data_IF_826894908498
#
_entry.id   IF_826894908498
#
_cell.length_a   1.000
_cell.length_b   1.000
_cell.length_c   1.000
_cell.angle_alpha   90.00
_cell.angle_beta   90.00
_cell.angle_gamma   90.00
#
_symmetry.space_group_name_H-M   'P 1'
#
loop_
_entity.id
_entity.type
_entity.pdbx_description
1 polymer ?
#
# COMPACT_ATOMS: atom_id res chain seq x y z
N UNK A 1 28.18 -16.32 -5.77
CA UNK A 1 28.03 -15.83 -4.66
C UNK A 1 26.42 -15.52 -4.91
N UNK A 2 25.10 -16.61 -4.66
CA UNK A 2 24.16 -16.61 -5.33
C UNK A 2 22.98 -17.31 -3.87
N UNK A 3 23.04 -16.64 -2.58
CA UNK A 3 21.64 -17.12 -1.46
C UNK A 3 21.18 -15.71 -0.85
N UNK A 4 21.13 -14.92 -1.63
CA UNK A 4 20.25 -13.26 -1.03
C UNK A 4 19.41 -13.32 -1.61
N UNK A 5 19.02 -14.32 -2.60
CA UNK A 5 17.70 -13.29 -3.94
C UNK A 5 16.45 -14.22 -3.07
N UNK A 6 16.30 -15.08 -2.72
CA UNK A 6 15.17 -16.02 -1.88
C UNK A 6 14.44 -15.49 -0.91
N UNK A 7 14.74 -14.73 0.32
CA UNK A 7 14.14 -14.32 1.30
C UNK A 7 13.64 -13.05 0.76
N UNK A 8 14.09 -12.00 -0.02
CA UNK A 8 13.97 -10.54 -0.23
C UNK A 8 12.53 -10.76 -1.82
N UNK A 9 12.07 -11.93 -2.27
CA UNK A 9 11.56 -12.57 -3.32
C UNK A 9 9.49 -13.13 -2.52
N UNK A 10 10.34 -13.12 -1.20
CA UNK A 10 9.14 -13.92 -0.51
C UNK A 10 8.28 -12.46 0.09
N UNK A 11 9.03 -11.72 1.07
CA UNK A 11 8.70 -10.60 1.48
C UNK A 11 7.95 -9.56 1.15
N UNK A 12 7.03 -9.34 0.27
CA UNK A 12 6.02 -8.26 0.11
C UNK A 12 6.41 -7.65 -1.06
N UNK A 13 5.95 -6.13 -2.08
CA UNK A 13 6.36 -5.70 -2.69
C UNK A 13 6.12 -4.34 -2.01
N UNK A 14 7.69 -3.26 -2.16
CA UNK A 14 7.95 -2.39 -1.60
C UNK A 14 8.20 -1.32 -2.35
N UNK A 15 7.52 -0.05 -1.74
CA UNK A 15 8.01 1.41 -2.74
C UNK A 15 9.41 1.89 -1.35
N UNK A 16 9.79 2.91 -2.67
CA UNK A 16 10.89 3.81 -1.78
C UNK A 16 10.70 4.75 -1.26
N UNK A 17 11.65 4.95 -0.13
CA UNK A 17 11.40 5.90 0.87
C UNK A 17 11.15 7.47 0.37
N UNK A 18 11.93 7.88 -0.69
CA UNK A 18 11.63 9.50 -1.52
C UNK A 18 9.54 9.14 -2.27
N UNK A 19 9.35 8.28 -2.67
CA UNK A 19 8.07 8.03 -3.09
C UNK A 19 6.79 9.13 -1.86
N UNK A 20 6.22 9.59 -2.82
CA UNK A 20 5.19 10.41 -2.20
C UNK A 20 3.87 10.09 -2.47
N UNK A 21 3.11 10.39 -1.04
CA UNK A 21 1.74 10.08 -0.89
C UNK A 21 0.84 11.61 -1.06
N UNK A 22 -0.35 11.62 -1.76
CA UNK A 22 -1.22 12.46 -0.86
C UNK A 22 -1.98 11.87 -0.02
N UNK A 23 -2.25 13.15 0.83
CA UNK A 23 -2.83 13.16 2.26
C UNK A 23 -4.14 13.92 2.15
N UNK A 24 -5.42 13.26 3.59
CA UNK A 24 -6.34 13.85 3.36
C UNK A 24 -6.74 15.21 3.93
N UNK A 25 -5.11 15.70 4.32
CA UNK A 25 -5.26 17.39 4.42
C UNK A 25 -4.41 18.06 3.03
N UNK A 26 -4.55 17.73 1.92
CA UNK A 26 -3.85 17.98 0.71
C UNK A 26 -2.43 17.83 0.92
N UNK A 27 -1.56 17.73 1.74
CA UNK A 27 -0.52 17.75 1.30
C UNK A 27 -0.22 16.34 1.02
N UNK A 28 1.40 16.47 0.36
CA UNK A 28 2.49 15.57 -0.35
C UNK A 28 3.04 14.94 1.11
N UNK A 29 3.45 14.00 1.41
CA UNK A 29 4.33 13.25 2.16
C UNK A 29 5.06 12.49 1.87
N UNK A 30 6.18 11.99 2.02
CA UNK A 30 7.21 10.76 2.03
C UNK A 30 6.57 9.52 2.14
N UNK A 31 6.85 8.59 1.55
CA UNK A 31 6.15 7.36 2.27
C UNK A 31 7.36 7.14 3.53
N UNK A 32 8.53 7.37 3.81
CA UNK A 32 9.42 7.32 4.75
C UNK A 32 9.21 8.00 6.15
N UNK A 33 8.00 9.25 6.06
CA UNK A 33 7.52 10.05 6.75
C UNK A 33 5.93 9.47 7.04
N UNK A 34 5.54 9.14 6.06
CA UNK A 34 3.79 8.38 6.83
C UNK A 34 3.50 7.47 7.88
N UNK A 35 2.85 8.13 8.81
CA UNK A 35 2.60 7.66 9.89
C UNK A 35 1.32 6.56 10.02
N UNK A 36 1.28 5.42 10.69
CA UNK A 36 0.01 4.88 11.09
C UNK A 36 -1.22 5.67 11.47
N UNK A 37 -2.42 5.63 10.82
CA UNK A 37 -3.70 6.62 11.41
C UNK A 37 -3.60 7.88 10.75
N UNK A 38 -2.64 7.76 9.65
CA UNK A 38 -3.00 9.54 8.43
C UNK A 38 -3.97 8.61 7.46
N UNK A 39 -4.45 9.87 6.82
CA UNK A 39 -5.16 8.70 5.65
C UNK A 39 -4.93 9.73 4.32
N UNK A 40 -4.38 8.69 3.58
CA UNK A 40 -3.76 8.80 2.36
C UNK A 40 -4.63 8.36 0.70
N UNK A 41 -4.54 8.87 -0.27
CA UNK A 41 -5.05 8.73 -1.59
C UNK A 41 -5.06 7.37 -1.78
N UNK A 42 -6.58 6.82 -2.60
CA UNK A 42 -6.68 5.08 -2.21
C UNK A 42 -7.61 5.22 -3.26
N UNK A 43 -7.94 4.02 -4.59
CA UNK A 43 -9.36 3.87 -4.75
C UNK A 43 -9.90 3.02 -4.23
N UNK A 44 -11.15 2.79 -4.02
CA UNK A 44 -11.81 1.38 -3.38
C UNK A 44 -12.32 0.50 -4.47
N UNK A 45 -12.01 -0.62 -4.23
CA UNK A 45 -11.83 -1.07 -5.47
C UNK A 45 -13.58 -2.04 -5.61
N UNK A 46 -13.89 -1.75 -4.98
CA UNK A 46 -15.36 -2.31 -4.68
C UNK A 46 -16.26 -0.89 -5.04
N UNK A 47 -16.31 0.36 -5.17
CA UNK A 47 -16.99 1.69 -5.43
C UNK A 47 -16.31 1.98 -6.89
N UNK A 48 -14.93 1.40 -6.94
CA UNK A 48 -14.13 2.55 -7.84
C UNK A 48 -13.92 3.95 -7.79
N UNK A 49 -14.59 4.49 -6.76
CA UNK A 49 -14.05 5.72 -5.93
C UNK A 49 -12.98 6.14 -5.28
N UNK A 50 -12.25 7.88 -5.39
CA UNK A 50 -11.20 8.30 -4.68
C UNK A 50 -11.39 8.09 -3.80
N UNK A 51 -11.18 7.90 -2.73
CA UNK A 51 -11.05 7.82 -1.26
C UNK A 51 -10.04 8.63 -0.54
N UNK A 52 -9.85 8.89 0.71
CA UNK A 52 -8.77 9.12 1.94
C UNK A 52 -8.72 7.71 3.17
N UNK A 53 -7.85 6.81 2.54
CA UNK A 53 -8.27 5.73 3.64
C UNK A 53 -6.76 5.50 4.37
N UNK A 54 -7.29 5.03 5.65
CA UNK A 54 -6.46 4.95 6.83
C UNK A 54 -5.12 4.42 6.73
N UNK A 55 -4.00 4.53 6.87
CA UNK A 55 -2.93 3.52 7.62
C UNK A 55 -2.69 2.65 8.15
N UNK A 56 -3.36 1.25 7.99
CA UNK A 56 -3.37 0.52 8.83
C UNK A 56 -2.11 0.16 9.61
N UNK A 57 -0.75 0.16 9.14
CA UNK A 57 0.19 -0.66 9.05
C UNK A 57 1.10 -0.71 8.49
N UNK A 58 3.02 -0.95 8.68
CA UNK A 58 3.41 -0.82 7.54
C UNK A 58 3.57 -2.96 7.18
N UNK A 59 3.50 -3.28 6.36
CA UNK A 59 3.79 -4.70 6.17
C UNK A 59 5.33 -5.02 5.65
N UNK A 60 5.62 -4.30 5.78
CA UNK A 60 7.45 -3.69 5.60
C UNK A 60 7.93 -2.20 6.00
N UNK A 61 8.75 -2.22 6.57
CA UNK A 61 9.70 -0.82 7.33
C UNK A 61 10.84 -0.96 7.17
N UNK A 62 11.74 -0.89 6.40
CA UNK A 62 13.09 -0.98 7.02
C UNK A 62 13.56 0.23 6.12
N UNK A 63 14.27 1.48 6.51
CA UNK A 63 14.46 2.57 6.12
C UNK A 63 16.44 2.14 5.86
N UNK A 64 17.14 1.41 6.26
CA UNK A 64 18.30 1.02 6.23
C UNK A 64 18.22 0.08 4.86
N UNK A 65 17.39 -1.06 4.70
CA UNK A 65 17.37 -1.88 3.75
C UNK A 65 17.88 -1.38 2.42
N UNK A 66 18.96 -1.80 1.86
CA UNK A 66 19.35 -1.68 0.17
C UNK A 66 19.05 -2.96 -0.47
N UNK A 67 17.84 -1.65 -1.61
CA UNK A 67 17.14 -3.14 -2.50
C UNK A 67 16.96 -2.70 -4.04
N UNK A 68 16.51 -3.77 -5.04
CA UNK A 68 16.90 -3.50 -6.33
C UNK A 68 15.13 -3.00 -6.63
N UNK A 69 14.72 -1.72 -7.24
CA UNK A 69 13.75 -1.50 -7.68
C UNK A 69 13.81 -1.36 -9.22
N UNK A 70 12.41 -0.89 -10.09
CA UNK A 70 11.67 -0.62 -10.93
C UNK A 70 11.61 0.59 -10.91
N UNK A 71 12.65 1.44 -11.74
CA UNK A 71 12.07 2.85 -11.76
C UNK A 71 10.96 3.17 -13.15
N UNK A 72 9.77 3.39 -13.07
CA UNK A 72 8.80 3.56 -14.25
C UNK A 72 8.52 4.59 -14.08
N UNK A 73 8.94 5.19 -15.67
CA UNK A 73 8.67 6.56 -16.00
C UNK A 73 7.73 6.35 -16.94
N UNK A 74 6.53 7.51 -16.92
CA UNK A 74 5.11 7.76 -17.81
C UNK A 74 5.29 9.08 -18.25
N UNK A 75 4.51 9.00 -19.47
CA UNK A 75 4.70 9.82 -20.67
C UNK A 75 4.38 11.45 -19.94
N UNK A 76 3.55 11.64 -18.69
CA UNK A 76 3.05 13.06 -18.30
C UNK A 76 4.37 13.14 -17.12
N UNK A 77 5.42 12.27 -17.00
CA UNK A 77 6.19 12.82 -16.26
C UNK A 77 6.25 12.24 -14.52
N UNK A 78 5.28 11.34 -14.41
CA UNK A 78 5.29 11.08 -13.15
C UNK A 78 5.68 9.51 -13.32
N UNK A 79 6.65 9.46 -12.05
CA UNK A 79 7.66 8.11 -11.48
C UNK A 79 7.39 7.36 -10.60
N UNK A 80 7.39 6.22 -10.79
CA UNK A 80 6.88 5.24 -10.17
C UNK A 80 8.07 4.73 -9.59
N UNK A 81 9.02 4.05 -8.40
CA UNK A 81 9.68 3.43 -7.93
C UNK A 81 9.25 2.30 -7.14
N UNK A 82 9.29 0.92 -7.41
CA UNK A 82 8.29 -0.06 -6.49
C UNK A 82 9.58 -1.75 -7.49
N UNK A 83 9.30 -2.09 -6.17
CA UNK A 83 10.15 -3.54 -6.30
C UNK A 83 9.23 -4.23 -7.29
N UNK A 84 10.24 -4.80 -8.02
CA UNK A 84 10.12 -6.01 -9.24
C UNK A 84 8.55 -6.84 -8.91
N UNK A 85 8.49 -7.48 -7.98
CA UNK A 85 6.99 -8.16 -7.63
C UNK A 85 5.50 -7.06 -6.76
N UNK A 86 6.20 -5.77 -7.02
CA UNK A 86 4.68 -5.44 -6.78
C UNK A 86 3.72 -4.94 -7.28
N UNK A 87 2.54 -5.10 -6.67
CA UNK A 87 1.51 -5.04 -7.84
C UNK A 87 0.43 -4.08 -8.19
N UNK A 88 0.70 -3.38 -9.17
CA UNK A 88 0.08 -1.74 -10.05
C UNK A 88 -1.00 -2.40 -10.60
N UNK A 89 -1.61 -0.90 -10.51
CA UNK A 89 -3.07 -1.26 -11.44
C UNK A 89 -2.93 -0.91 -13.37
N UNK A 90 -2.87 -1.57 -13.69
CA UNK A 90 -2.87 -1.39 -15.52
C UNK A 90 -3.41 -1.86 -16.40
N UNK A 91 -3.40 -1.05 -16.83
CA UNK A 91 -4.90 -1.32 -18.40
C UNK A 91 -5.65 -0.01 -18.23
N UNK A 92 -7.08 0.43 -19.04
CA UNK A 92 -8.20 1.36 -19.19
C UNK A 92 -8.58 1.46 -18.03
N UNK A 93 -9.79 2.73 -17.82
CA UNK A 93 -10.05 2.84 -16.62
C UNK A 93 -11.82 2.03 -17.08
N UNK A 94 -11.85 1.24 -18.00
CA UNK A 94 -12.68 0.58 -18.25
C UNK A 94 -12.65 -1.13 -18.02
N UNK A 95 -11.66 -1.39 -18.31
CA UNK A 95 -10.65 -3.06 -18.23
C UNK A 95 -9.41 -2.92 -18.03
N UNK A 96 -8.86 -2.67 -16.72
CA UNK A 96 -7.98 -2.89 -15.85
C UNK A 96 -7.37 -4.01 -14.81
N UNK A 97 -6.14 -4.64 -14.91
CA UNK A 97 -5.96 -5.90 -14.00
C UNK A 97 -4.49 -5.20 -13.21
N UNK A 98 -4.55 -6.06 -11.98
CA UNK A 98 -3.56 -5.52 -11.31
C UNK A 98 -1.96 -6.74 -12.13
N UNK A 99 -0.78 -6.02 -12.09
CA UNK A 99 0.19 -6.72 -13.33
C UNK A 99 1.64 -6.58 -11.64
N UNK A 100 1.67 -7.49 -11.97
CA UNK A 100 3.63 -7.31 -11.29
C UNK A 100 4.20 -6.37 -12.26
N UNK A 101 4.98 -5.49 -11.23
CA UNK A 101 5.55 -4.01 -12.01
C UNK A 101 6.62 -4.96 -12.99
N UNK A 102 7.32 -5.79 -12.56
CA UNK A 102 8.29 -6.53 -13.44
C UNK A 102 8.08 -7.17 -14.75
N UNK A 103 6.19 -7.46 -14.71
CA UNK A 103 5.89 -7.76 -16.44
C UNK A 103 5.42 -6.33 -17.25
N UNK A 104 5.78 -5.20 -16.57
CA UNK A 104 5.19 -3.92 -17.21
C UNK A 104 6.28 -3.48 -18.36
N UNK A 105 6.15 -2.97 -19.30
CA UNK A 105 6.69 -3.06 -20.53
C UNK A 105 6.35 -1.43 -21.24
N UNK A 106 7.59 -0.66 -21.27
CA UNK A 106 7.52 0.31 -22.52
C UNK A 106 5.77 0.19 -23.40
N UNK A 107 4.78 1.19 -23.36
CA UNK A 107 3.58 0.98 -23.96
C UNK A 107 2.54 0.56 -23.41
N UNK A 108 2.92 0.03 -22.12
CA UNK A 108 1.32 -0.39 -21.31
C UNK A 108 1.22 0.69 -20.76
N UNK A 109 0.16 0.96 -20.37
CA UNK A 109 -1.06 2.02 -19.60
C UNK A 109 -1.15 1.40 -18.30
N UNK A 110 -0.79 2.93 -17.26
CA UNK A 110 -0.50 2.56 -15.70
C UNK A 110 -2.11 3.56 -15.54
N UNK A 111 -3.05 3.29 -14.12
CA UNK A 111 -3.73 4.21 -13.94
C UNK A 111 -3.10 5.32 -12.98
N UNK A 112 -3.23 6.46 -13.10
CA UNK A 112 -3.06 7.72 -12.68
C UNK A 112 -3.89 8.55 -12.02
N UNK A 113 -3.44 9.33 -10.93
CA UNK A 113 -4.87 10.66 -10.26
C UNK A 113 -3.95 11.59 -10.95
N UNK A 114 -5.17 12.11 -11.08
CA UNK A 114 -4.34 13.66 -11.49
C UNK A 114 -4.72 14.63 -10.70
N UNK A 115 -4.84 16.17 -10.62
CA UNK A 115 -4.67 16.88 -9.82
C UNK A 115 -5.84 17.12 -9.15
N UNK A 116 -6.72 16.77 -9.55
CA UNK A 116 -8.28 16.35 -9.09
C UNK A 116 -9.08 15.73 -8.51
N UNK A 117 -7.88 14.34 -8.20
CA UNK A 117 -8.34 13.47 -7.54
C UNK A 117 -9.15 12.47 -8.67
N UNK A 118 -8.94 12.57 -9.76
CA UNK A 118 -9.56 11.87 -10.70
C UNK A 118 -8.45 10.85 -11.46
N UNK A 119 -9.23 9.54 -11.37
CA UNK A 119 -8.23 8.32 -12.13
C UNK A 119 -8.14 8.24 -14.10
N UNK A 120 -7.21 8.39 -14.43
CA UNK A 120 -6.54 8.74 -15.63
C UNK A 120 -5.76 7.71 -16.02
N UNK A 121 -5.35 7.60 -17.40
CA UNK A 121 -4.97 6.21 -18.12
C UNK A 121 -3.10 7.51 -18.14
N UNK A 122 -2.10 6.73 -18.36
CA UNK A 122 -0.73 7.54 -18.83
C UNK A 122 -0.07 5.88 -18.97
N UNK A 123 0.59 5.84 -20.18
CA UNK A 123 1.64 5.52 -21.05
C UNK A 123 2.85 5.12 -20.47
N UNK A 124 3.56 4.11 -20.29
CA UNK A 124 5.16 3.75 -19.99
C UNK A 124 5.80 4.24 -21.14
N UNK A 125 6.78 4.97 -20.84
CA UNK A 125 8.00 5.33 -21.82
C UNK A 125 9.14 4.80 -21.25
N UNK A 126 9.43 4.38 -19.67
CA UNK A 126 10.69 3.82 -19.46
C UNK A 126 10.43 3.11 -18.18
N UNK A 127 11.18 2.01 -18.30
CA UNK A 127 11.67 0.81 -17.64
C UNK A 127 13.11 1.05 -17.07
N UNK A 128 13.67 1.21 -15.99
CA UNK A 128 15.10 0.64 -15.22
C UNK A 128 14.57 0.18 -14.19
N UNK A 129 16.46 -0.65 -14.19
CA UNK A 129 16.22 -1.35 -12.73
C UNK A 129 17.10 -0.18 -11.87
N UNK A 130 16.83 0.25 -11.05
CA UNK A 130 17.84 0.72 -9.86
C UNK A 130 17.48 0.72 -8.77
N UNK A 131 19.38 0.74 -7.54
CA UNK A 131 19.06 0.76 -6.34
C UNK A 131 18.61 1.69 -5.68
N UNK A 132 17.96 1.64 -4.07
CA UNK A 132 17.26 2.36 -3.60
C UNK A 132 17.91 1.74 -2.33
N UNK A 133 17.65 2.70 -1.09
CA UNK A 133 17.92 2.33 0.43
C UNK A 133 16.36 2.89 0.78
N UNK A 134 15.72 1.83 1.53
CA UNK A 134 14.70 2.03 1.91
C UNK A 134 13.31 1.49 1.76
N UNK A 135 12.65 0.36 2.20
CA UNK A 135 11.65 -0.01 1.72
C UNK A 135 10.90 -0.20 2.58
N UNK A 136 9.46 0.28 2.27
CA UNK A 136 7.96 0.95 2.99
C UNK A 136 6.44 0.61 1.95
N UNK A 137 5.86 -0.72 2.73
CA UNK A 137 4.95 -1.52 2.06
C UNK A 137 3.67 -1.10 2.94
N UNK A 138 2.95 0.70 3.02
CA UNK A 138 2.23 0.78 3.98
C UNK A 138 0.87 -0.08 3.83
N UNK A 139 -0.41 -0.69 4.47
CA UNK A 139 -1.21 -1.14 3.87
C UNK A 139 -2.68 -0.15 4.76
N UNK A 140 -3.30 0.36 3.46
CA UNK A 140 -4.66 0.94 3.82
C UNK A 140 -5.69 0.35 3.97
N UNK A 141 -6.53 0.95 4.83
CA UNK A 141 -8.11 0.37 5.07
C UNK A 141 -8.83 -0.81 3.32
N UNK A 142 -8.80 -0.55 2.59
CA UNK A 142 -8.85 -0.41 1.71
C UNK A 142 -8.23 -1.35 0.37
N UNK A 143 -6.96 -1.03 0.93
CA UNK A 143 -5.89 -2.05 0.21
C UNK A 143 -5.58 -2.00 -1.22
N UNK A 144 -5.35 -0.61 -1.30
CA UNK A 144 -4.93 0.37 -2.66
C UNK A 144 -4.19 1.75 -2.32
N UNK A 145 -3.33 2.01 -2.15
CA UNK A 145 -3.03 3.43 -2.60
C UNK A 145 -2.55 4.27 -3.95
N UNK A 146 -1.91 5.73 -3.64
CA UNK A 146 -1.81 6.26 -4.79
C UNK A 146 -0.62 7.01 -4.22
N UNK A 147 0.86 6.26 -5.00
CA UNK A 147 2.02 6.67 -4.82
C UNK A 147 2.53 7.22 -5.98
N UNK A 148 3.10 8.61 -5.98
CA UNK A 148 3.95 9.66 -6.81
C UNK A 148 2.64 9.24 -8.09
N UNK A 149 1.17 9.81 -7.84
CA UNK A 149 0.32 9.66 -8.57
C UNK A 149 -0.28 8.70 -9.49
N UNK A 150 0.23 7.62 -9.29
CA UNK A 150 0.39 5.82 -9.81
C UNK A 150 -0.79 5.43 -8.82
N UNK A 151 -1.57 4.99 -9.36
CA UNK A 151 -2.53 3.55 -8.67
C UNK A 151 -1.57 2.37 -8.42
N UNK A 152 -1.14 1.24 -6.75
CA UNK A 152 -1.04 0.69 -6.57
C UNK A 152 -1.59 -0.03 -5.47
N UNK A 153 -1.69 -1.28 -5.45
CA UNK A 153 -2.07 -2.44 -4.72
C UNK A 153 -1.09 -1.85 -3.18
N UNK A 154 -1.49 -2.12 -1.68
CA UNK A 154 -1.03 -2.60 -0.89
C UNK A 154 -0.44 -3.77 -1.10
N UNK A 155 -0.46 -5.38 -1.56
CA UNK A 155 -0.05 -6.38 -1.39
C UNK A 155 0.52 -6.64 -2.94
N UNK A 156 1.28 -7.24 -2.55
CA UNK A 156 2.49 -7.63 -3.90
C UNK A 156 2.44 -9.42 -4.09
N UNK A 157 1.74 -9.97 -3.80
CA UNK A 157 1.25 -11.82 -4.16
C UNK A 157 0.11 -12.30 -4.24
N UNK A 158 -0.89 -11.40 -3.56
CA UNK A 158 -2.48 -12.05 -3.79
C UNK A 158 -3.33 -10.85 -4.79
N UNK A 159 -3.32 -11.41 -5.85
CA UNK A 159 -4.00 -10.72 -6.68
C UNK A 159 -5.58 -11.32 -6.53
N UNK A 160 -6.27 -11.89 -5.85
CA UNK A 160 -7.41 -11.60 -5.53
C UNK A 160 -7.60 -11.00 -3.82
N UNK A 161 -8.05 -9.34 -4.14
CA UNK A 161 -8.34 -8.48 -3.42
C UNK A 161 -9.77 -8.82 -1.69
N UNK A 162 -10.12 -10.06 -2.56
CA UNK A 162 -11.12 -10.65 -1.81
C UNK A 162 -10.61 -11.34 -0.83
N UNK A 163 -9.39 -12.43 -1.05
CA UNK A 163 -8.46 -13.55 0.20
C UNK A 163 -7.72 -12.31 0.75
N UNK A 164 -7.15 -11.19 0.36
CA UNK A 164 -6.23 -11.03 1.41
C UNK A 164 -7.26 -10.08 2.15
N UNK A 165 -8.22 -9.06 1.58
CA UNK A 165 -9.19 -8.60 2.48
C UNK A 165 -9.72 -9.78 3.80
N UNK A 166 -10.31 -10.90 4.03
CA UNK A 166 -10.58 -12.22 4.20
C UNK A 166 -9.05 -11.92 5.34
N UNK A 167 -7.78 -12.35 5.03
CA UNK A 167 -6.36 -12.56 5.03
C UNK A 167 -6.03 -11.41 6.13
N UNK A 168 -6.96 -10.31 6.45
CA UNK A 168 -6.92 -9.06 7.13
C UNK A 168 -8.15 -8.74 7.64
N UNK A 169 -9.05 -8.92 7.68
CA UNK A 169 -10.40 -9.40 7.98
C UNK A 169 -9.74 -8.89 9.87
N UNK A 170 -9.58 -10.05 10.34
CA UNK A 170 -9.38 -10.36 12.03
C UNK A 170 -9.25 -9.24 12.26
N UNK A 171 -7.95 -8.23 11.36
CA UNK A 171 -6.96 -7.13 12.22
C UNK A 171 -8.07 -5.96 11.92
N UNK A 172 -9.01 -5.88 10.82
CA UNK A 172 -9.65 -5.00 10.77
C UNK A 172 -10.53 -4.70 11.68
N UNK A 173 -11.62 -6.14 11.57
CA UNK A 173 -12.49 -6.53 13.15
C UNK A 173 -11.95 -6.21 14.39
N UNK A 174 -10.37 -6.64 14.57
CA UNK A 174 -10.08 -6.06 15.74
C UNK A 174 -9.85 -4.96 16.19
N UNK A 175 -9.21 -4.41 15.40
CA UNK A 175 -8.96 -2.21 15.22
C UNK A 175 -10.21 -1.61 15.73
N UNK A 176 -11.48 -2.30 14.57
CA UNK A 176 -12.59 -1.92 14.66
C UNK A 176 -13.05 -1.42 16.09
N UNK A 177 -13.50 -3.33 16.31
CA UNK A 177 -14.00 -3.52 17.70
C UNK A 177 -13.11 -3.50 19.10
N UNK A 178 -11.63 -2.66 19.14
CA UNK A 178 -10.55 -1.71 20.27
C UNK A 178 -11.32 -0.32 20.08
N UNK A 179 -11.17 0.25 19.12
CA UNK A 179 -11.99 1.52 18.85
C UNK A 179 -13.64 1.54 19.47
N UNK A 180 -13.77 0.65 18.89
CA UNK A 180 -15.76 0.61 19.20
C UNK A 180 -15.58 0.29 20.93
N UNK A 181 -14.48 -0.71 21.57
CA UNK A 181 -14.78 -1.01 23.05
C UNK A 181 -14.43 0.12 23.82
N UNK A 182 -13.38 0.70 23.46
CA UNK A 182 -12.80 1.98 24.25
C UNK A 182 -13.68 3.24 23.81
N UNK A 183 -14.58 3.30 22.86
CA UNK A 183 -15.74 4.19 22.99
C UNK A 183 -16.28 3.84 23.63
N UNK A 184 -17.10 2.74 23.67
CA UNK A 184 -18.57 1.80 25.00
C UNK A 184 -17.55 2.25 25.91
N UNK A 185 -16.26 1.80 26.42
CA UNK A 185 -15.97 1.79 27.74
C UNK A 185 -15.59 3.04 28.32
N UNK A 186 -15.14 3.80 27.64
CA UNK A 186 -15.46 5.58 27.94
C UNK A 186 -16.90 6.49 28.34
N UNK A 187 -17.79 5.73 27.51
CA UNK A 187 -18.88 6.78 27.62
C UNK A 187 -19.61 5.83 29.09
N UNK A 188 -19.47 4.34 29.60
CA UNK A 188 -19.69 3.80 30.47
C UNK A 188 -19.03 4.01 31.87
N UNK A 189 -17.88 4.44 31.58
CA UNK A 189 -16.84 4.43 32.88
C UNK A 189 -16.78 6.12 32.81
N UNK A 190 -16.77 7.06 32.51
CA UNK A 190 -16.87 8.65 32.62
C UNK A 190 -17.88 9.29 32.06
N UNK A 191 -19.28 9.09 31.77
CA UNK A 191 -20.30 9.33 31.47
C UNK A 191 -20.12 11.13 31.44
N UNK A 192 -19.66 12.15 31.94
CA UNK A 192 -19.18 13.45 31.87
C UNK A 192 -18.23 13.81 30.91
N UNK A 193 -17.66 12.86 30.08
CA UNK A 193 -16.42 12.97 29.31
C UNK A 193 -16.66 12.93 27.65
N UNK A 194 -18.08 11.84 27.72
CA UNK A 194 -17.93 11.48 26.32
C UNK A 194 -19.01 11.84 25.60
N UNK A 195 -19.15 13.46 25.70
CA UNK A 195 -19.47 14.75 24.91
C UNK A 195 -18.53 15.74 24.45
N UNK A 196 -16.95 15.68 25.01
CA UNK A 196 -16.07 16.78 24.44
C UNK A 196 -15.23 16.05 23.66
N UNK A 197 -15.18 16.12 22.86
CA UNK A 197 -13.93 15.83 21.11
C UNK A 197 -12.74 14.92 22.06
N UNK A 198 -12.56 13.87 22.31
CA UNK A 198 -11.51 13.15 22.57
C UNK A 198 -10.77 13.44 21.07
N UNK A 199 -9.78 14.53 20.81
CA UNK A 199 -8.79 15.08 19.97
C UNK A 199 -7.71 14.68 21.22
N UNK A 200 -7.42 13.49 21.33
CA UNK A 200 -6.16 13.23 22.55
C UNK A 200 -5.23 12.68 21.08
N UNK A 201 -4.42 13.40 20.76
CA UNK A 201 -3.53 13.10 19.68
C UNK A 201 -2.48 12.39 20.27
N UNK A 202 -2.64 10.69 20.62
CA UNK A 202 -1.53 9.90 20.97
C UNK A 202 -0.46 10.30 19.70
N UNK A 203 0.62 9.79 20.33
CA UNK A 203 2.06 10.56 19.25
C UNK A 203 1.94 8.58 18.15
N UNK A 204 2.07 9.48 17.36
CA UNK A 204 2.11 8.47 16.00
C UNK A 204 3.45 7.33 16.77
N UNK A 205 2.87 6.09 17.10
CA UNK A 205 4.08 5.26 17.31
C UNK A 205 4.70 4.67 15.76
N UNK A 206 6.00 4.93 15.86
CA UNK A 206 6.90 4.76 14.38
C UNK A 206 6.75 3.25 14.46
N UNK A 207 6.82 2.13 13.11
CA UNK A 207 6.80 0.99 13.02
C UNK A 207 7.73 0.71 12.74
N UNK A 208 7.75 -0.94 13.38
CA UNK A 208 8.77 -1.10 14.04
C UNK A 208 9.78 -2.25 12.84
N UNK A 209 11.15 -1.73 12.51
CA UNK A 209 11.84 -2.23 11.75
C UNK A 209 11.65 -3.82 11.63
N UNK A 210 11.81 -3.78 9.63
CA UNK A 210 11.37 -5.57 9.28
C UNK A 210 9.91 -5.59 8.70
N UNK A 211 9.73 -7.09 8.52
CA UNK A 211 8.55 -7.49 8.02
C UNK A 211 7.96 -7.62 9.36
N UNK A 212 6.38 -6.88 9.54
CA UNK A 212 5.37 -7.15 10.52
C UNK A 212 4.79 -9.13 10.35
N UNK A 213 4.74 -9.30 11.44
CA UNK A 213 4.16 -10.91 11.38
C UNK A 213 3.68 -11.32 11.00
N UNK A 214 2.63 -10.36 11.22
CA UNK A 214 1.45 -10.77 10.34
C UNK A 214 1.27 -11.20 8.71
N UNK A 215 2.24 -10.00 8.29
CA UNK A 215 2.26 -9.92 7.00
C UNK A 215 3.41 -11.41 6.55
N UNK A 216 4.57 -12.12 7.40
CA UNK A 216 4.50 -12.86 7.21
C UNK A 216 3.98 -14.39 7.28
N UNK A 217 2.82 -14.52 8.38
CA UNK A 217 1.51 -15.58 8.34
C UNK A 217 0.90 -15.30 6.84
N UNK A 218 0.15 -14.21 6.25
CA UNK A 218 -0.28 -13.90 4.93
C UNK A 218 0.91 -14.42 3.78
N UNK A 219 2.35 -13.89 3.55
CA UNK A 219 2.83 -14.33 2.33
C UNK A 219 3.05 -15.57 2.57
N UNK A 220 3.17 -16.58 4.20
CA UNK A 220 3.28 -17.80 4.43
C UNK A 220 2.35 -18.85 3.70
N UNK A 221 0.79 -18.13 3.96
CA UNK A 221 0.07 -18.78 2.85
C UNK A 221 -0.53 -18.20 2.07
N UNK A 222 -0.02 -17.23 1.08
CA UNK A 222 -0.33 -17.01 -0.68
C UNK A 222 0.26 -18.46 -0.98
N UNK A 223 1.15 -19.16 -0.59
CA UNK A 223 2.14 -20.17 -1.27
C UNK A 223 1.03 -21.04 -1.78
N UNK A 224 -0.07 -21.18 -0.73
CA UNK A 224 -1.23 -22.71 -0.69
C UNK A 224 -2.36 -22.06 -1.39
N UNK A 225 -2.60 -20.62 -2.13
CA UNK A 225 -3.84 -19.96 -2.31
C UNK A 225 -3.49 -19.63 -3.38
N UNK A 226 -2.24 -19.25 -4.19
CA UNK A 226 -2.59 -18.89 -5.43
C UNK A 226 -3.28 -19.81 -6.76
N UNK A 227 -3.70 -18.97 -7.68
CA UNK A 227 -4.23 -19.27 -8.66
C UNK A 227 -3.23 -19.45 -9.61
N UNK A 228 -3.20 -20.59 -9.97
CA UNK A 228 -2.14 -21.35 -11.40
C UNK A 228 -1.51 -20.43 -12.51
N UNK A 229 -2.56 -19.67 -12.99
CA UNK A 229 -2.49 -18.07 -13.89
C UNK A 229 -1.71 -17.21 -13.41
N UNK A 230 -0.78 -17.15 -12.27
CA UNK A 230 -0.21 -16.14 -11.77
C UNK A 230 1.29 -16.60 -12.08
N UNK A 231 1.70 -17.91 -12.28
CA UNK A 231 3.11 -18.32 -12.70
C UNK A 231 3.40 -18.75 -14.00
N UNK A 232 2.49 -18.02 -15.15
CA UNK A 232 2.89 -17.87 -16.28
C UNK A 232 3.25 -16.38 -16.53
#
# INVERSE_FOLDING_TARGET
MVFESSQAGKYGGCFSGDSTVLTSTGQRRKLSEVQVGERILAEDPSTKEMVFSEVLLFLHYDPYQKREFLQITLSKGQVLTVTPNHLVVSGKLTDSRTVYAKKLKIGDTLRVSDSNNRLKEDEIVQVKPVLRTGVFAPLTTVGTLVVNDVLASCYATVDDQSLAHWAFSPIRLAFNVRESFYRLWTIISKPMVGWSDVSAKAAPAKPQVGVFWYAKVLYATADYLLPSHLHE
#
